data_IF_584775670364
#
_entry.id   IF_584775670364
#
_cell.length_a   1.000
_cell.length_b   1.000
_cell.length_c   1.000
_cell.angle_alpha   90.00
_cell.angle_beta   90.00
_cell.angle_gamma   90.00
#
_symmetry.space_group_name_H-M   'P 1'
#
loop_
_entity.id
_entity.type
_entity.pdbx_description
1 polymer ?
#
# COMPACT_ATOMS: atom_id res chain seq x y z
N UNK A 1 1.14 1.02 29.41
CA UNK A 1 0.23 0.56 30.88
C UNK A 1 0.55 -1.02 31.44
N UNK A 2 0.76 -0.87 32.45
CA UNK A 2 0.63 -2.38 32.99
C UNK A 2 -1.00 -2.81 32.64
N UNK A 3 -1.86 -2.32 33.30
CA UNK A 3 -2.99 -2.42 33.05
C UNK A 3 -3.71 -2.82 31.58
N UNK A 4 -3.20 -1.96 30.43
CA UNK A 4 -3.11 -2.37 29.30
C UNK A 4 -2.68 -3.63 28.55
N UNK A 5 -1.59 -4.07 29.27
CA UNK A 5 -0.57 -5.48 29.13
C UNK A 5 -1.32 -6.31 29.81
N UNK A 6 -2.44 -6.12 30.95
CA UNK A 6 -3.00 -7.19 31.55
C UNK A 6 -4.68 -6.85 30.94
N UNK A 7 -4.85 -6.61 30.15
CA UNK A 7 -6.28 -6.33 29.63
C UNK A 7 -7.42 -5.88 30.18
N UNK A 8 -7.11 -5.09 31.08
CA UNK A 8 -7.81 -4.42 32.08
C UNK A 8 -8.19 -2.82 31.61
N UNK A 9 -8.87 -2.96 30.70
CA UNK A 9 -9.06 -1.91 29.78
C UNK A 9 -9.53 -0.48 30.29
N UNK A 10 -10.91 -1.10 31.30
CA UNK A 10 -11.49 -0.01 32.46
C UNK A 10 -10.68 1.00 32.93
N UNK A 11 -9.71 -0.07 34.00
CA UNK A 11 -8.61 0.74 34.68
C UNK A 11 -7.75 1.44 33.93
N UNK A 12 -7.45 1.12 32.62
CA UNK A 12 -6.41 1.85 31.91
C UNK A 12 -7.13 2.89 31.45
N UNK A 13 -7.89 3.14 30.92
CA UNK A 13 -9.03 4.43 30.92
C UNK A 13 -9.16 5.76 32.02
N UNK A 14 -9.57 4.98 33.08
CA UNK A 14 -9.41 5.74 34.56
C UNK A 14 -8.31 6.91 34.71
N UNK A 15 -7.17 5.54 34.31
CA UNK A 15 -5.70 5.85 34.71
C UNK A 15 -5.44 7.09 33.35
N UNK A 16 -5.58 6.72 32.09
CA UNK A 16 -5.09 7.22 31.35
C UNK A 16 -6.05 9.52 30.95
N UNK A 17 -7.54 9.17 31.37
CA UNK A 17 -8.68 10.29 31.21
C UNK A 17 -7.61 10.82 33.00
N UNK A 18 -7.60 10.36 33.65
CA UNK A 18 -6.71 11.37 34.99
C UNK A 18 -5.56 11.71 34.45
N UNK A 19 -4.59 10.98 33.91
CA UNK A 19 -3.16 11.85 33.32
C UNK A 19 -3.79 12.72 32.06
N UNK A 20 -5.08 12.92 31.46
CA UNK A 20 -4.96 13.67 30.57
C UNK A 20 -5.42 15.12 31.40
N UNK A 21 -6.61 14.77 32.44
CA UNK A 21 -7.12 16.23 33.28
C UNK A 21 -6.50 16.69 34.39
N UNK A 22 -5.51 16.00 34.55
CA UNK A 22 -4.33 16.31 35.87
C UNK A 22 -3.48 17.75 35.56
N UNK A 23 -3.85 18.76 35.97
CA UNK A 23 -3.23 20.13 35.79
C UNK A 23 -1.33 19.88 35.89
N UNK A 24 -0.88 18.76 36.41
CA UNK A 24 -0.18 18.62 36.17
C UNK A 24 0.99 17.58 35.68
N UNK A 25 0.34 16.90 34.81
CA UNK A 25 0.23 15.29 33.85
C UNK A 25 0.42 16.86 32.77
N UNK A 26 1.15 16.31 31.57
CA UNK A 26 1.16 16.87 30.41
C UNK A 26 -0.17 16.71 29.51
N UNK A 27 -1.06 17.60 29.39
CA UNK A 27 -2.27 17.45 28.57
C UNK A 27 -1.88 16.81 26.95
N UNK A 28 -0.46 16.12 26.31
CA UNK A 28 -0.10 17.04 25.33
C UNK A 28 0.69 15.95 24.51
N UNK A 29 1.00 14.79 25.43
CA UNK A 29 1.75 13.28 25.42
C UNK A 29 1.24 12.85 24.10
N UNK A 30 1.66 12.60 22.68
CA UNK A 30 1.04 12.19 22.07
C UNK A 30 0.74 10.62 22.36
N UNK A 31 1.82 9.96 22.74
CA UNK A 31 2.08 8.28 23.30
C UNK A 31 0.76 8.23 23.87
N UNK A 32 0.05 9.31 24.60
CA UNK A 32 -0.18 8.91 25.88
C UNK A 32 -1.88 9.29 24.96
N UNK A 33 -2.25 10.26 24.33
CA UNK A 33 -3.72 10.10 23.43
C UNK A 33 -3.67 9.16 22.22
N UNK A 34 -3.06 8.71 22.02
CA UNK A 34 -3.08 7.70 21.10
C UNK A 34 -3.17 5.86 21.70
N UNK A 35 -3.05 6.08 22.97
CA UNK A 35 -3.57 4.94 24.07
C UNK A 35 -4.66 4.91 24.48
N UNK A 36 -4.97 5.99 24.51
CA UNK A 36 -6.89 6.49 25.13
C UNK A 36 -7.36 6.53 24.20
N UNK A 37 -6.96 6.92 22.91
CA UNK A 37 -7.77 6.93 21.09
C UNK A 37 -8.12 4.50 21.22
N UNK A 38 -7.42 4.18 20.81
CA UNK A 38 -6.82 3.20 21.28
C UNK A 38 -7.71 2.36 22.01
N UNK A 39 -8.20 2.59 23.17
CA UNK A 39 -9.00 1.97 24.28
C UNK A 39 -10.44 2.59 24.29
N UNK A 40 -10.55 3.75 23.26
CA UNK A 40 -12.41 4.41 22.96
C UNK A 40 -12.22 3.24 21.81
N UNK A 41 -11.37 3.14 20.92
CA UNK A 41 -11.42 1.86 19.68
C UNK A 41 -12.34 0.65 20.26
N UNK A 42 -11.44 0.25 21.38
CA UNK A 42 -11.44 -1.14 21.94
C UNK A 42 -13.19 -1.64 23.03
N UNK A 43 -13.47 -0.03 23.04
CA UNK A 43 -14.88 0.17 23.84
C UNK A 43 -16.08 0.21 22.86
N UNK A 44 -15.87 0.48 21.54
CA UNK A 44 -16.94 0.89 20.45
C UNK A 44 -17.18 2.47 20.19
N UNK A 45 -16.49 3.15 20.91
CA UNK A 45 -16.62 4.35 20.64
C UNK A 45 -16.22 5.19 20.23
N UNK A 46 -15.94 5.10 18.34
CA UNK A 46 -14.97 5.42 17.59
C UNK A 46 -15.00 7.64 17.34
N UNK A 47 -15.83 8.08 17.87
CA UNK A 47 -16.33 9.34 17.76
C UNK A 47 -15.14 9.93 18.70
N UNK A 48 -15.08 9.20 20.39
CA UNK A 48 -14.16 9.34 21.03
C UNK A 48 -12.45 9.05 20.59
N UNK A 49 -12.37 7.79 20.41
CA UNK A 49 -11.58 7.28 19.66
C UNK A 49 -11.06 8.56 18.30
N UNK A 50 -11.46 9.00 17.54
CA UNK A 50 -11.33 9.87 16.60
C UNK A 50 -10.66 11.05 17.17
N UNK A 51 -11.59 12.04 18.02
CA UNK A 51 -11.15 13.11 18.91
C UNK A 51 -9.78 12.65 19.13
N UNK A 52 -8.94 11.65 20.28
CA UNK A 52 -7.99 11.52 20.99
C UNK A 52 -6.83 11.28 19.89
N UNK A 53 -7.46 10.41 18.60
CA UNK A 53 -6.06 10.33 17.34
C UNK A 53 -6.32 11.66 16.58
N UNK A 54 -6.73 12.26 16.41
CA UNK A 54 -6.73 13.67 16.01
C UNK A 54 -5.65 14.50 16.95
N UNK A 55 -6.22 14.66 18.21
CA UNK A 55 -5.80 15.59 19.25
C UNK A 55 -4.43 14.59 19.61
N UNK A 56 -3.90 13.75 19.09
CA UNK A 56 -2.81 13.14 18.93
C UNK A 56 -1.95 13.64 17.91
N UNK A 57 -2.27 13.67 16.65
CA UNK A 57 -1.93 13.78 15.65
C UNK A 57 -1.24 15.40 15.14
N UNK A 58 -2.49 16.56 16.00
CA UNK A 58 -1.80 17.68 15.96
C UNK A 58 -0.72 17.93 16.93
N UNK A 59 -0.03 17.33 17.74
CA UNK A 59 1.08 17.60 18.68
C UNK A 59 2.47 16.34 18.16
N UNK A 60 2.10 15.52 17.13
CA UNK A 60 3.24 14.44 16.59
C UNK A 60 2.82 13.70 14.93
N UNK A 61 2.39 15.09 14.21
CA UNK A 61 2.44 14.18 12.52
C UNK A 61 3.19 13.13 12.40
N UNK A 62 3.71 11.75 12.52
CA UNK A 62 4.59 11.45 12.00
C UNK A 62 4.32 9.93 12.79
N UNK A 63 3.12 9.50 13.97
CA UNK A 63 2.92 8.26 14.03
C UNK A 63 2.16 7.65 13.50
N UNK A 64 3.07 6.66 12.61
CA UNK A 64 2.10 6.29 11.73
C UNK A 64 1.13 5.11 12.19
N UNK A 65 0.63 4.58 13.53
CA UNK A 65 -0.29 3.60 13.79
C UNK A 65 -1.59 5.06 13.68
N UNK A 66 -1.16 6.33 14.30
CA UNK A 66 -2.56 7.55 14.44
C UNK A 66 -3.07 7.50 12.92
N UNK A 67 -2.04 8.34 12.38
CA UNK A 67 -2.13 8.71 10.54
C UNK A 67 -3.19 7.63 10.14
N UNK A 68 -2.67 6.19 10.15
CA UNK A 68 -3.32 4.56 9.16
C UNK A 68 -4.31 5.05 9.80
N UNK A 69 -4.64 4.62 11.22
CA UNK A 69 -5.97 4.94 11.83
C UNK A 69 -6.80 6.17 11.29
N UNK A 70 -6.54 6.98 11.35
CA UNK A 70 -7.31 8.45 11.09
C UNK A 70 -7.48 8.25 9.10
N UNK A 71 -6.61 8.20 8.33
CA UNK A 71 -6.98 7.29 7.22
C UNK A 71 -7.75 6.57 7.14
N UNK A 72 -7.73 5.04 7.72
CA UNK A 72 -8.87 4.98 7.45
C UNK A 72 -10.24 5.20 8.20
N UNK A 73 -10.59 5.60 9.11
CA UNK A 73 -11.19 6.34 9.68
C UNK A 73 -11.86 7.26 8.80
N UNK A 74 -11.09 8.03 7.93
CA UNK A 74 -11.99 8.50 7.04
C UNK A 74 -12.25 7.99 5.55
N UNK A 75 -11.73 6.68 4.98
CA UNK A 75 -12.00 5.82 4.02
C UNK A 75 -13.45 5.27 4.66
N UNK A 76 -13.74 5.27 6.03
CA UNK A 76 -14.98 4.58 6.27
C UNK A 76 -15.71 5.21 6.60
N UNK A 77 -15.60 6.16 6.38
CA UNK A 77 -16.81 7.77 6.70
C UNK A 77 -17.55 8.28 5.06
N UNK A 78 -16.68 7.68 3.87
CA UNK A 78 -16.54 7.95 2.43
C UNK A 78 -16.09 8.94 2.42
N UNK A 79 -15.32 9.77 3.32
CA UNK A 79 -14.42 11.21 3.45
C UNK A 79 -13.16 10.96 2.64
N UNK A 80 -13.15 10.88 1.33
CA UNK A 80 -11.61 10.51 1.32
C UNK A 80 -11.32 11.34 0.42
N UNK A 81 -11.51 12.71 0.24
CA UNK A 81 -10.71 13.56 0.43
C UNK A 81 -9.78 14.41 1.59
N UNK A 82 -10.82 13.73 2.92
CA UNK A 82 -9.92 14.19 3.98
C UNK A 82 -8.87 13.06 4.22
N UNK A 83 -9.10 11.88 3.63
CA UNK A 83 -7.92 11.04 4.16
C UNK A 83 -6.60 10.64 3.18
N UNK A 84 -7.05 11.26 2.00
CA UNK A 84 -5.67 11.49 1.14
C UNK A 84 -4.34 12.14 1.96
N UNK A 85 -4.24 13.46 2.73
CA UNK A 85 -3.54 14.10 3.16
C UNK A 85 -3.07 12.95 4.84
N UNK A 86 -3.61 12.07 4.79
CA UNK A 86 -3.01 10.75 5.91
C UNK A 86 -1.87 10.15 5.46
N UNK A 87 -2.77 9.28 4.23
CA UNK A 87 -2.18 8.93 2.85
C UNK A 87 -0.61 9.12 2.96
N UNK A 88 -0.67 10.31 1.97
CA UNK A 88 0.13 11.60 1.31
C UNK A 88 1.23 11.33 2.84
N UNK A 89 0.81 11.61 3.63
CA UNK A 89 1.84 11.82 5.04
C UNK A 89 2.06 10.55 5.20
N UNK A 90 1.80 9.36 5.45
CA UNK A 90 2.48 7.95 5.33
C UNK A 90 3.44 7.53 4.33
N UNK A 91 3.45 7.99 3.04
CA UNK A 91 4.14 7.95 2.45
C UNK A 91 5.40 8.68 2.51
N UNK A 92 5.44 10.15 3.08
CA UNK A 92 6.43 10.54 3.38
C UNK A 92 7.51 9.89 4.05
N UNK A 93 6.72 9.13 5.09
CA UNK A 93 7.37 8.46 6.41
C UNK A 93 7.79 7.48 6.20
N UNK A 94 7.27 6.19 5.02
CA UNK A 94 8.29 5.18 4.57
C UNK A 94 8.18 5.23 2.49
N UNK A 95 8.07 6.44 2.23
CA UNK A 95 8.45 6.23 0.48
C UNK A 95 8.67 5.10 -0.19
N UNK A 96 9.65 4.13 0.75
CA UNK A 96 9.43 2.61 0.36
C UNK A 96 8.87 1.81 0.12
N UNK A 97 7.96 1.72 1.03
CA UNK A 97 6.48 1.37 0.87
C UNK A 97 5.27 1.76 -0.11
N UNK A 98 4.37 0.89 -0.82
CA UNK A 98 3.80 1.01 -2.21
C UNK A 98 2.50 1.04 -1.68
N UNK A 99 2.07 0.31 -0.58
CA UNK A 99 1.07 0.45 0.45
C UNK A 99 0.25 2.69 0.18
N UNK A 100 1.21 3.18 0.69
CA UNK A 100 0.48 3.69 1.23
C UNK A 100 0.05 4.95 -0.19
N UNK A 101 1.14 4.87 -1.31
CA UNK A 101 0.72 5.57 -2.50
C UNK A 101 -0.41 4.96 -3.80
N UNK A 102 -0.71 3.24 -3.54
CA UNK A 102 -1.62 2.93 -4.05
C UNK A 102 -3.09 3.39 -3.05
N UNK A 103 -3.00 3.44 -1.78
CA UNK A 103 -4.09 4.09 -0.93
C UNK A 103 -4.53 5.40 -1.92
N UNK A 104 -3.57 6.44 -1.13
CA UNK A 104 -3.98 7.58 -2.27
C UNK A 104 -4.50 7.30 -3.39
N UNK A 105 -3.83 7.00 -4.44
CA UNK A 105 -4.70 6.37 -5.89
C UNK A 105 -6.30 5.84 -5.73
N UNK A 106 -6.12 4.73 -4.33
CA UNK A 106 -7.92 4.43 -4.58
C UNK A 106 -8.67 5.23 -4.04
N UNK A 107 -8.23 6.08 -3.20
CA UNK A 107 -9.22 7.55 -2.58
C UNK A 107 -9.58 8.06 -4.14
N UNK A 108 -9.03 8.77 -5.06
CA UNK A 108 -9.07 9.15 -6.52
C UNK A 108 -10.03 8.16 -6.63
N UNK A 109 -9.71 6.86 -6.86
CA UNK A 109 -10.95 6.03 -7.64
C UNK A 109 -11.92 6.41 -7.23
N UNK A 110 -12.16 6.06 -5.76
CA UNK A 110 -13.46 6.09 -4.71
C UNK A 110 -13.98 7.42 -5.26
N UNK A 111 -13.54 8.59 -5.78
CA UNK A 111 -13.99 10.21 -5.85
C UNK A 111 -14.46 10.44 -7.06
N UNK A 112 -14.55 9.11 -7.75
CA UNK A 112 -14.61 9.28 -9.60
C UNK A 112 -13.60 10.07 -10.27
N UNK A 113 -12.40 10.08 -9.93
CA UNK A 113 -11.52 11.58 -10.03
C UNK A 113 -10.85 10.15 -11.58
N UNK A 114 -10.90 9.52 -12.20
CA UNK A 114 -10.15 8.24 -12.64
C UNK A 114 -9.16 8.79 -13.48
N UNK A 115 -8.92 9.87 -13.77
CA UNK A 115 -7.85 10.38 -14.90
C UNK A 115 -7.27 10.34 -13.84
N UNK A 116 -6.93 10.97 -12.64
CA UNK A 116 -5.78 11.10 -11.43
C UNK A 116 -5.50 9.89 -11.01
N UNK A 117 -6.37 9.04 -10.42
CA UNK A 117 -6.16 7.71 -9.75
C UNK A 117 -5.12 6.96 -11.14
N UNK A 118 -5.84 6.89 -12.10
CA UNK A 118 -5.23 6.04 -13.24
C UNK A 118 -3.89 6.58 -13.48
N UNK A 119 -3.59 7.71 -13.62
CA UNK A 119 -1.99 8.38 -13.98
C UNK A 119 -1.40 8.32 -12.37
N UNK A 120 -1.88 8.44 -11.68
CA UNK A 120 -0.96 7.73 -9.66
C UNK A 120 -0.53 6.38 -10.04
N UNK A 121 -1.39 5.35 -10.36
CA UNK A 121 -1.43 3.56 -10.51
C UNK A 121 -0.68 3.44 -11.78
N UNK A 122 -0.07 4.31 -13.05
CA UNK A 122 0.80 4.36 -13.41
C UNK A 122 2.44 4.60 -13.31
N UNK A 123 2.13 5.85 -12.42
CA UNK A 123 3.46 6.33 -11.47
C UNK A 123 4.04 5.56 -10.68
N UNK A 124 3.29 4.65 -10.04
CA UNK A 124 3.35 3.82 -9.00
C UNK A 124 4.47 2.16 -9.72
N UNK A 125 3.46 1.88 -10.73
CA UNK A 125 3.35 0.92 -11.71
C UNK A 125 5.15 1.18 -11.93
N UNK A 126 5.62 2.15 -12.36
CA UNK A 126 7.17 2.55 -13.11
C UNK A 126 7.69 2.24 -12.30
N UNK A 127 7.45 3.18 -10.92
CA UNK A 127 8.16 2.77 -9.86
C UNK A 127 8.55 1.69 -9.14
N UNK A 128 7.57 0.48 -9.54
CA UNK A 128 7.70 -0.52 -8.61
C UNK A 128 6.86 -1.75 -9.69
N UNK A 129 7.01 -2.19 -10.91
CA UNK A 129 6.55 -3.12 -12.14
C UNK A 129 6.29 -4.74 -10.95
N UNK A 130 6.78 -4.70 -10.41
CA UNK A 130 6.54 -6.19 -9.95
C UNK A 130 5.91 -6.48 -8.76
N UNK A 131 5.11 -4.99 -8.33
CA UNK A 131 4.08 -4.84 -7.54
C UNK A 131 2.45 -5.81 -7.61
N UNK A 132 1.89 -6.84 -7.48
CA UNK A 132 0.63 -7.47 -8.09
C UNK A 132 -0.36 -6.49 -8.02
N UNK A 133 -0.29 -5.73 -6.49
CA UNK A 133 -1.81 -5.06 -6.32
C UNK A 133 -1.85 -3.92 -7.07
N UNK A 134 -0.70 -3.12 -7.35
CA UNK A 134 -0.74 -2.18 -8.40
C UNK A 134 -1.23 -2.01 -9.98
N UNK A 135 -0.54 -3.85 -9.73
CA UNK A 135 -1.39 -4.34 -11.75
C UNK A 135 -2.80 -4.78 -11.28
N UNK A 136 -3.58 -5.29 -10.15
CA UNK A 136 -4.57 -5.60 -10.06
C UNK A 136 -5.48 -4.44 -9.66
N UNK A 137 -5.01 -3.15 -9.74
CA UNK A 137 -5.80 -2.09 -9.15
C UNK A 137 -5.81 -1.38 -10.77
N UNK A 138 -4.88 -1.38 -11.75
CA UNK A 138 -4.47 -0.76 -13.14
C UNK A 138 -5.97 -1.74 -14.11
N UNK A 139 -5.94 -3.17 -14.03
CA UNK A 139 -6.49 -3.94 -14.55
C UNK A 139 -8.44 -3.09 -13.91
N UNK A 140 -8.41 -2.98 -12.60
CA UNK A 140 -9.65 -2.52 -12.20
C UNK A 140 -9.99 -1.10 -12.42
N UNK A 141 -9.16 0.18 -12.64
CA UNK A 141 -9.49 1.06 -13.13
C UNK A 141 -9.92 1.31 -14.64
N UNK A 142 -9.05 0.00 -15.32
CA UNK A 142 -8.87 0.78 -17.01
C UNK A 142 -10.48 -0.22 -17.13
N UNK A 143 -11.10 -1.32 -16.71
CA UNK A 143 -12.53 -1.86 -16.55
C UNK A 143 -13.92 -0.95 -16.24
N UNK A 144 -13.04 0.24 -15.38
CA UNK A 144 -14.26 1.23 -14.90
C UNK A 144 -14.32 2.04 -15.53
N UNK A 145 -13.05 2.62 -16.41
CA UNK A 145 -13.00 3.74 -17.72
C UNK A 145 -13.33 2.68 -18.89
N UNK A 146 -13.55 1.63 -19.07
CA UNK A 146 -13.96 0.73 -20.06
C UNK A 146 -12.74 1.09 -21.34
N UNK A 147 -11.47 1.00 -20.65
CA UNK A 147 -10.42 1.03 -21.39
C UNK A 147 -9.70 -0.57 -21.81
N UNK A 148 -9.07 -0.70 -22.56
CA UNK A 148 -8.06 -2.11 -23.06
C UNK A 148 -6.54 -2.58 -22.24
N UNK A 149 -7.55 -3.39 -20.95
CA UNK A 149 -5.93 -3.36 -20.36
C UNK A 149 -5.78 -5.36 -20.51
N UNK A 150 -5.26 -5.70 -21.28
CA UNK A 150 -4.98 -6.75 -21.61
C UNK A 150 -3.98 -6.56 -21.60
N UNK A 151 -2.68 -5.69 -21.82
CA UNK A 151 -1.17 -5.81 -21.25
C UNK A 151 -1.34 -5.70 -20.05
N UNK A 152 -1.66 -5.53 -18.69
CA UNK A 152 -1.98 -5.06 -17.53
C UNK A 152 -2.46 -6.82 -17.20
N UNK A 153 -3.40 -7.57 -18.06
CA UNK A 153 -3.79 -8.71 -17.08
C UNK A 153 -2.97 -9.72 -17.69
N UNK A 154 -2.38 -9.32 -18.89
CA UNK A 154 -0.73 -10.16 -19.29
C UNK A 154 0.11 -10.04 -18.48
N UNK A 155 0.54 -8.93 -18.05
CA UNK A 155 1.70 -9.02 -17.06
C UNK A 155 1.26 -9.25 -15.84
N UNK A 156 0.02 -9.23 -15.17
CA UNK A 156 -0.43 -9.80 -13.77
C UNK A 156 -0.01 -11.04 -14.02
N UNK A 157 -0.51 -12.38 -15.20
CA UNK A 157 -0.47 -13.22 -14.98
C UNK A 157 1.36 -13.65 -15.26
N UNK A 158 1.78 -13.15 -15.10
CA UNK A 158 3.61 -13.18 -15.48
C UNK A 158 4.04 -13.21 -14.11
N UNK A 159 3.41 -12.26 -13.46
CA UNK A 159 3.76 -11.94 -11.65
C UNK A 159 3.52 -12.84 -10.98
N UNK A 160 2.39 -13.33 -10.90
CA UNK A 160 1.93 -14.33 -9.79
C UNK A 160 2.29 -15.89 -10.65
N UNK A 161 2.69 -16.19 -11.54
CA UNK A 161 3.61 -17.32 -12.02
C UNK A 161 4.94 -17.27 -11.77
N UNK A 162 5.66 -15.70 -11.51
CA UNK A 162 7.47 -15.92 -10.93
C UNK A 162 7.37 -16.28 -9.65
N UNK A 163 5.74 -15.67 -9.21
CA UNK A 163 5.67 -15.81 -7.15
C UNK A 163 5.32 -17.31 -6.88
N UNK A 164 4.34 -17.95 -7.78
CA UNK A 164 4.03 -19.45 -7.80
C UNK A 164 5.28 -20.14 -8.17
N UNK A 165 6.29 -19.80 -8.66
CA UNK A 165 7.61 -20.77 -9.19
C UNK A 165 8.72 -20.20 -7.88
N UNK A 166 8.76 -19.20 -7.14
CA UNK A 166 9.32 -18.83 -6.34
C UNK A 166 8.99 -19.89 -5.02
N UNK A 167 7.80 -19.77 -4.54
CA UNK A 167 6.93 -20.34 -3.89
C UNK A 167 7.05 -22.07 -3.80
N UNK A 168 6.77 -22.36 -4.97
CA UNK A 168 6.88 -23.47 -5.26
C UNK A 168 8.25 -24.18 -5.08
N UNK A 169 9.30 -23.46 -5.25
CA UNK A 169 10.35 -24.00 -5.16
C UNK A 169 11.11 -24.58 -4.16
N UNK A 170 10.65 -24.68 -2.89
CA UNK A 170 10.92 -25.21 -2.17
C UNK A 170 10.31 -27.32 -1.69
N UNK A 171 9.45 -27.48 -3.22
CA UNK A 171 8.06 -28.57 -2.83
C UNK A 171 8.75 -29.76 -3.69
N UNK A 172 9.91 -30.50 -3.53
CA UNK A 172 10.21 -31.55 -4.37
C UNK A 172 10.35 -31.63 -5.72
N UNK A 173 11.68 -31.73 -6.14
CA UNK A 173 11.68 -32.16 -7.82
C UNK A 173 11.88 -33.45 -8.26
N UNK A 174 10.39 -33.94 -8.83
CA UNK A 174 10.06 -35.33 -8.87
C UNK A 174 11.20 -35.35 -10.40
N UNK A 175 12.31 -36.63 -10.14
CA UNK A 175 12.85 -36.87 -11.41
C UNK A 175 12.60 -37.08 -12.23
N UNK A 176 12.55 -36.45 -13.53
CA UNK A 176 11.87 -37.11 -14.79
C UNK A 176 11.98 -38.54 -15.44
N UNK A 177 10.73 -38.89 -15.14
CA UNK A 177 11.10 -40.89 -15.60
C UNK A 177 11.60 -40.57 -16.69
N UNK A 178 12.73 -41.72 -16.53
CA UNK A 178 13.25 -42.23 -18.36
C UNK A 178 12.58 -43.04 -18.85
N UNK A 179 12.29 -42.77 -19.83
CA UNK A 179 11.58 -44.08 -20.51
C UNK A 179 12.71 -44.87 -21.26
N UNK A 180 12.80 -45.91 -20.26
CA UNK A 180 13.45 -47.31 -20.61
C UNK A 180 12.56 -48.16 -20.97
N UNK A 181 12.65 -48.60 -22.67
CA UNK A 181 12.77 -49.68 -23.52
C UNK A 181 12.24 -49.35 -25.12
N UNK A 182 13.60 -50.18 -25.68
CA UNK A 182 13.54 -50.55 -26.82
C UNK A 182 14.88 -51.07 -27.02
N UNK A 183 15.12 -52.49 -27.21
CA UNK A 183 16.46 -53.39 -27.71
C UNK A 183 16.76 -53.30 -29.02
N UNK A 184 17.78 -53.24 -29.49
CA UNK A 184 18.81 -54.29 -30.84
C UNK A 184 20.00 -53.69 -30.87
N UNK A 185 20.38 -54.75 -31.03
CA UNK A 185 21.97 -54.86 -31.76
C UNK A 185 23.36 -54.22 -31.06
N UNK A 186 24.24 -55.06 -31.12
CA UNK A 186 25.82 -55.41 -30.76
C UNK A 186 26.18 -54.80 -31.36
N UNK A 187 27.55 -54.22 -31.75
CA UNK A 187 29.08 -54.68 -31.84
C UNK A 187 29.84 -53.56 -31.85
N UNK A 188 30.91 -54.51 -30.97
CA UNK A 188 32.45 -53.74 -30.93
C UNK A 188 32.58 -52.86 -30.31
N UNK A 189 34.39 -52.83 -29.93
CA UNK A 189 35.71 -51.86 -29.53
C UNK A 189 36.68 -51.84 -30.40
N UNK A 190 37.40 -50.56 -30.22
CA UNK A 190 38.20 -49.99 -29.17
C UNK A 190 38.08 -48.50 -29.34
N UNK A 191 38.67 -47.96 -27.88
CA UNK A 191 39.55 -47.17 -27.83
C UNK A 191 40.80 -46.48 -28.58
N UNK A 192 40.45 -45.12 -28.88
CA UNK A 192 41.97 -43.95 -28.85
C UNK A 192 41.55 -42.50 -28.80
N UNK A 193 42.62 -42.05 -27.94
CA UNK A 193 42.60 -40.30 -27.75
C UNK A 193 44.05 -40.00 -27.78
N UNK A 194 44.42 -38.88 -27.46
CA UNK A 194 44.47 -37.53 -28.17
C UNK A 194 44.86 -37.02 -29.39
N UNK A 195 44.09 -35.27 -29.92
CA UNK A 195 44.93 -34.82 -30.68
C UNK A 195 44.48 -33.95 -30.62
N UNK A 196 45.39 -32.60 -30.94
CA UNK A 196 44.97 -30.91 -31.28
C UNK A 196 44.69 -30.69 -32.43
N UNK A 197 43.94 -29.45 -32.27
CA UNK A 197 43.53 -28.84 -33.64
C UNK A 197 43.65 -27.44 -32.98
N UNK A 198 44.34 -26.41 -34.25
CA UNK A 198 44.22 -25.10 -34.01
C UNK A 198 42.95 -24.08 -35.07
N UNK A 199 42.62 -22.65 -34.38
CA UNK A 199 42.17 -22.04 -36.01
C UNK A 199 40.99 -21.11 -34.93
N UNK A 200 41.41 -19.26 -34.35
CA UNK A 200 41.79 -18.68 -34.76
C UNK A 200 40.75 -17.79 -36.12
N UNK A 201 40.94 -16.46 -35.85
CA UNK A 201 40.30 -15.53 -36.40
C UNK A 201 38.82 -15.27 -36.03
N UNK A 202 38.25 -14.05 -36.16
CA UNK A 202 38.91 -12.54 -36.39
C UNK A 202 38.42 -11.47 -35.53
N UNK A 203 39.14 -10.59 -35.15
CA UNK A 203 39.33 -9.26 -35.25
C UNK A 203 38.46 -8.71 -35.44
N UNK A 204 38.01 -6.90 -35.23
CA UNK A 204 38.85 -5.90 -34.65
C UNK A 204 38.26 -4.62 -33.72
N UNK A 205 38.61 -3.83 -33.17
CA UNK A 205 38.78 -2.31 -32.93
C UNK A 205 37.72 -1.34 -32.48
N UNK A 206 37.30 -0.32 -32.69
CA UNK A 206 38.35 0.34 -31.95
C UNK A 206 38.69 1.93 -31.41
N UNK A 207 38.83 2.61 -30.30
CA UNK A 207 38.78 3.79 -29.66
C UNK A 207 37.67 5.34 -30.60
N UNK A 208 37.87 6.29 -29.89
CA UNK A 208 37.02 7.57 -30.45
C UNK A 208 35.60 7.64 -29.70
N UNK A 209 35.04 8.42 -29.21
CA UNK A 209 35.61 10.20 -28.61
C UNK A 209 34.78 10.42 -26.90
N UNK A 210 35.41 11.58 -26.48
CA UNK A 210 35.93 12.92 -26.40
C UNK A 210 34.60 13.86 -27.15
N UNK A 211 33.99 14.96 -26.39
CA UNK A 211 34.29 15.37 -25.12
C UNK A 211 33.27 15.30 -23.72
N UNK A 212 32.74 16.04 -22.74
CA UNK A 212 33.04 17.64 -22.95
C UNK A 212 32.16 17.64 -21.36
N UNK A 213 32.30 18.91 -20.76
CA UNK A 213 32.32 19.54 -19.46
C UNK A 213 31.02 20.76 -19.42
N UNK A 214 30.34 20.59 -18.87
CA UNK A 214 28.87 21.68 -18.51
C UNK A 214 28.76 21.89 -17.16
N UNK A 215 29.06 23.04 -16.28
CA UNK A 215 28.90 23.18 -14.61
C UNK A 215 27.25 22.68 -14.30
N UNK A 216 26.78 22.23 -13.27
CA UNK A 216 25.47 22.48 -12.94
C UNK A 216 25.10 23.61 -11.88
N UNK A 217 24.54 24.53 -12.10
CA UNK A 217 24.10 25.47 -11.12
C UNK A 217 22.86 24.95 -9.86
N UNK A 218 23.60 24.82 -9.01
CA UNK A 218 22.75 24.77 -7.57
C UNK A 218 21.87 25.97 -7.65
N UNK A 219 20.31 25.71 -7.92
CA UNK A 219 19.45 26.32 -7.15
C UNK A 219 19.58 25.95 -5.73
N UNK A 220 19.23 26.90 -4.69
CA UNK A 220 19.07 26.32 -3.69
C UNK A 220 17.76 26.09 -3.36
N UNK A 221 16.86 25.16 -2.61
CA UNK A 221 15.45 24.75 -2.11
C UNK A 221 14.74 25.73 -1.53
N UNK A 222 13.62 26.20 -2.52
CA UNK A 222 12.64 27.45 -1.76
C UNK A 222 12.16 27.13 -0.30
N UNK A 223 12.28 27.95 0.48
CA UNK A 223 11.70 27.73 2.07
C UNK A 223 10.52 27.47 2.32
N UNK A 224 9.99 26.45 2.40
CA UNK A 224 8.65 26.01 2.36
C UNK A 224 7.97 26.64 3.36
N UNK A 225 7.01 28.01 3.14
CA UNK A 225 5.88 28.56 3.95
C UNK A 225 5.17 27.70 4.90
N UNK A 226 5.24 27.73 6.46
CA UNK A 226 4.31 27.41 7.02
C UNK A 226 2.98 27.47 6.89
N UNK A 227 2.24 26.65 6.83
CA UNK A 227 1.16 26.95 6.25
C UNK A 227 0.50 26.92 7.80
N UNK A 228 -0.46 28.26 8.41
CA UNK A 228 -1.42 28.61 9.16
C UNK A 228 -2.30 27.47 9.32
N UNK A 229 -2.73 26.68 9.86
CA UNK A 229 -3.96 25.57 9.47
C UNK A 229 -5.50 26.33 9.53
N UNK A 230 -6.64 26.12 8.49
CA UNK A 230 -7.92 26.57 8.82
C UNK A 230 -8.35 25.96 10.09
N UNK A 231 -9.03 25.87 11.11
CA UNK A 231 -9.71 25.02 11.70
C UNK A 231 -10.28 24.01 10.68
N UNK A 232 -10.70 22.60 11.02
CA UNK A 232 -11.77 22.40 9.92
C UNK A 232 -13.13 22.05 10.94
N UNK A 233 -13.92 22.76 10.67
CA UNK A 233 -15.31 23.10 11.39
C UNK A 233 -16.08 21.16 11.54
N UNK A 234 -16.72 21.36 12.92
CA UNK A 234 -17.51 20.22 12.92
C UNK A 234 -18.68 20.34 12.89
N UNK A 235 -19.57 19.26 12.22
CA UNK A 235 -20.42 19.36 11.28
C UNK A 235 -21.76 19.59 12.92
N UNK A 236 -22.64 20.54 12.49
CA UNK A 236 -23.61 20.90 13.55
C UNK A 236 -24.78 20.60 13.18
N UNK A 237 -25.03 19.31 14.04
CA UNK A 237 -26.62 18.99 13.71
C UNK A 237 -27.74 19.78 12.79
N UNK A 238 -27.78 20.13 11.81
CA UNK A 238 -28.87 21.33 11.06
C UNK A 238 -29.87 20.82 9.84
N UNK A 239 -29.56 19.35 9.54
CA UNK A 239 -30.65 18.76 8.43
C UNK A 239 -31.57 18.78 7.61
N UNK A 240 -32.32 19.32 6.91
CA UNK A 240 -33.86 19.82 6.54
C UNK A 240 -34.95 18.64 6.45
N UNK A 241 -35.33 18.36 7.22
CA UNK A 241 -36.77 17.52 6.84
C UNK A 241 -37.22 16.60 5.72
N UNK A 242 -36.31 16.07 4.99
CA UNK A 242 -37.16 14.58 4.09
C UNK A 242 -38.25 14.64 3.94
N UNK A 243 -39.06 14.14 3.47
CA UNK A 243 -40.69 13.16 3.38
C UNK A 243 -40.40 12.30 3.01
N UNK A 244 -41.05 10.93 3.32
CA UNK A 244 -40.61 9.19 3.07
C UNK A 244 -41.15 9.61 1.78
N UNK A 245 -40.60 8.64 1.10
CA UNK A 245 -41.48 7.57 -0.44
C UNK A 245 -41.44 5.96 0.13
N UNK A 246 -42.62 5.47 -0.75
CA UNK A 246 -42.62 4.11 0.02
C UNK A 246 -41.59 2.88 -0.57
N UNK A 247 -41.12 2.14 0.47
CA UNK A 247 -40.30 0.70 0.39
C UNK A 247 -40.66 -0.20 -0.64
N UNK A 248 -39.47 -0.24 -1.91
CA UNK A 248 -39.47 -1.02 -2.34
C UNK A 248 -38.14 -2.34 -2.01
N UNK A 249 -38.35 -3.40 -2.28
CA UNK A 249 -37.96 -4.63 -1.50
C UNK A 249 -37.00 -5.95 -2.79
N UNK A 250 -36.02 -4.97 -2.99
CA UNK A 250 -34.85 -5.60 -4.13
C UNK A 250 -33.66 -6.07 -2.80
N UNK A 251 -33.83 -7.50 -3.06
CA UNK A 251 -32.48 -8.21 -2.08
C UNK A 251 -30.93 -8.07 -2.33
N UNK A 252 -30.56 -7.11 -2.88
CA UNK A 252 -28.98 -7.13 -3.36
C UNK A 252 -28.17 -7.28 -2.18
N UNK A 253 -27.94 -8.49 -2.41
CA UNK A 253 -26.62 -9.55 -1.33
C UNK A 253 -25.17 -8.76 -1.51
N UNK A 254 -24.88 -8.06 -1.19
CA UNK A 254 -23.67 -6.55 -1.85
C UNK A 254 -23.18 -6.42 -0.54
N UNK A 255 -23.18 -6.53 0.41
CA UNK A 255 -23.10 -6.28 2.01
C UNK A 255 -21.81 -5.80 2.49
N UNK A 256 -20.94 -6.93 2.62
CA UNK A 256 -20.08 -7.92 3.22
C UNK A 256 -18.78 -7.87 3.14
N UNK A 257 -18.06 -8.37 2.00
CA UNK A 257 -17.07 -8.83 1.15
C UNK A 257 -15.97 -7.63 1.00
N UNK A 258 -16.55 -6.61 0.08
CA UNK A 258 -15.53 -6.02 -0.49
C UNK A 258 -14.70 -4.94 0.58
N UNK A 259 -14.82 -5.19 2.07
CA UNK A 259 -14.00 -4.15 2.78
C UNK A 259 -13.18 -4.92 3.37
N UNK A 260 -12.41 -6.47 3.51
CA UNK A 260 -11.48 -6.99 3.29
C UNK A 260 -10.60 -7.28 2.53
N UNK A 261 -10.75 -6.83 1.30
CA UNK A 261 -10.01 -6.58 -0.39
C UNK A 261 -9.77 -5.36 -0.29
N UNK A 262 -10.49 -4.24 0.82
CA UNK A 262 -9.65 -3.09 0.13
C UNK A 262 -8.56 -2.45 0.88
N UNK A 263 -8.33 -3.42 2.25
CA UNK A 263 -7.14 -2.59 2.72
C UNK A 263 -5.77 -4.04 2.91
N UNK A 264 -4.83 -3.76 2.72
CA UNK A 264 -3.52 -4.99 1.94
C UNK A 264 -3.25 -5.24 4.04
N UNK A 265 -3.03 -6.74 3.85
CA UNK A 265 -3.08 -7.19 5.34
C UNK A 265 -2.09 -6.50 6.01
N UNK A 266 -2.53 -6.44 7.69
CA UNK A 266 -1.81 -5.90 9.18
C UNK A 266 -0.67 -6.76 9.25
#
# INVERSE_FOLDING_TARGET
DIHEKLGNHAKAHEWFSLLVTSPKGRPTDPGVLARLANLFNKAGDETQAFHYHLESYRYWPVDMNVITWLGIYYVKQEMYEAAIPFFSRASQIEPNEVKWRLMVASCYRRMNAYPQALKLYEEIHHSHPNDIECVRYLITICKEMKQKYDHYAAHLRKLERLQEAQNGGGGGARPMGTVAAIESGAEQYPSTSPGMGQGMNRLPSSAYDQDDDEPMEMNPPRSVELYEAAEPEMPTKGGPKRRLAPKQEDEDDWGNDELDDVLPPM
#
